data_IF_458383821195
#
_entry.id   IF_458383821195
#
_cell.length_a   1.000
_cell.length_b   1.000
_cell.length_c   1.000
_cell.angle_alpha   90.00
_cell.angle_beta   90.00
_cell.angle_gamma   90.00
#
_symmetry.space_group_name_H-M   'P 1'
#
loop_
_entity.id
_entity.type
_entity.pdbx_description
1 polymer ?
#
# COMPACT_ATOMS: atom_id res chain seq x y z
N UNK A 1 20.53 -3.41 -12.97
CA UNK A 1 20.11 -4.73 -12.94
C UNK A 1 18.49 -5.35 -12.49
N UNK A 2 17.34 -5.34 -13.56
CA UNK A 2 16.28 -5.74 -12.72
C UNK A 2 16.59 -6.98 -11.98
N UNK A 3 15.90 -7.31 -10.48
CA UNK A 3 16.28 -8.83 -10.01
C UNK A 3 14.98 -9.82 -10.28
N UNK A 4 14.66 -10.53 -11.40
CA UNK A 4 13.28 -11.11 -11.71
C UNK A 4 12.77 -12.15 -10.95
N UNK A 5 14.02 -12.15 -9.22
CA UNK A 5 13.63 -13.11 -8.54
C UNK A 5 12.43 -11.89 -7.32
N UNK A 6 12.91 -10.76 -7.38
CA UNK A 6 13.14 -9.93 -5.78
C UNK A 6 11.06 -9.75 -5.83
N UNK A 7 10.33 -10.99 -5.12
CA UNK A 7 8.97 -10.40 -4.58
C UNK A 7 8.73 -9.16 -4.06
N UNK A 8 7.78 -8.55 -4.02
CA UNK A 8 7.30 -7.21 -3.67
C UNK A 8 6.09 -7.29 -2.98
N UNK A 9 6.11 -7.09 -1.81
CA UNK A 9 4.87 -6.89 -1.00
C UNK A 9 3.75 -5.60 -0.67
N UNK A 10 2.96 -5.30 -1.31
CA UNK A 10 2.81 -4.05 -1.25
C UNK A 10 1.27 -3.89 -0.30
N UNK A 11 1.46 -2.85 0.86
CA UNK A 11 0.63 -2.85 1.81
C UNK A 11 0.11 -1.03 1.84
N UNK A 12 -1.50 -1.09 1.78
CA UNK A 12 -1.71 -0.10 2.78
C UNK A 12 -1.65 0.56 3.57
N UNK A 13 -1.60 1.85 4.40
CA UNK A 13 -2.00 2.05 5.94
C UNK A 13 -2.86 2.95 5.89
N UNK A 14 -3.67 3.20 7.09
CA UNK A 14 -5.15 4.48 7.42
C UNK A 14 -4.67 5.64 7.43
N UNK A 15 -3.05 5.71 7.77
CA UNK A 15 -3.00 7.01 8.22
C UNK A 15 -2.84 7.90 7.01
N UNK A 16 -3.44 9.22 7.43
CA UNK A 16 -3.47 10.48 6.61
C UNK A 16 -2.36 11.51 6.38
N UNK A 17 -1.42 10.87 6.81
CA UNK A 17 -0.39 11.73 6.02
C UNK A 17 0.42 11.57 5.08
N UNK A 18 0.84 12.29 4.32
CA UNK A 18 1.10 11.86 3.26
C UNK A 18 2.97 11.14 3.32
N UNK A 19 2.66 9.93 3.30
CA UNK A 19 4.07 9.11 3.10
C UNK A 19 4.10 7.67 2.26
N UNK A 20 5.18 7.73 1.40
CA UNK A 20 5.27 6.08 1.03
C UNK A 20 6.97 5.42 1.72
N UNK A 21 6.87 4.52 1.74
CA UNK A 21 8.34 4.22 1.97
C UNK A 21 8.63 2.47 1.66
N UNK A 22 9.84 1.82 1.31
CA UNK A 22 10.19 1.17 0.55
C UNK A 22 11.37 0.39 2.18
N UNK A 23 10.68 -0.28 3.41
CA UNK A 23 11.91 -0.75 3.91
C UNK A 23 12.91 -1.75 3.12
N UNK A 24 13.51 -3.00 3.74
CA UNK A 24 14.01 -4.21 3.45
C UNK A 24 13.26 -5.34 3.46
N UNK A 25 13.46 -6.27 2.54
CA UNK A 25 12.99 -7.18 1.91
C UNK A 25 11.45 -7.02 0.69
N UNK A 26 11.65 -5.63 0.14
CA UNK A 26 10.50 -5.89 -0.95
C UNK A 26 9.57 -5.30 -0.36
N UNK A 27 9.31 -4.85 0.63
CA UNK A 27 7.73 -4.67 0.88
C UNK A 27 7.85 -2.83 0.50
N UNK A 28 6.68 -2.25 0.43
CA UNK A 28 6.39 -1.12 0.00
C UNK A 28 4.87 -0.51 0.55
N UNK A 29 4.72 0.23 0.98
CA UNK A 29 4.02 0.71 2.04
C UNK A 29 3.56 1.99 1.82
N UNK A 30 2.15 2.85 1.92
CA UNK A 30 1.80 3.71 1.08
C UNK A 30 1.19 4.35 2.20
N UNK A 31 0.58 5.52 2.97
CA UNK A 31 -0.41 6.40 3.52
C UNK A 31 -1.62 6.42 2.71
N UNK A 32 -2.80 6.12 3.51
CA UNK A 32 -3.98 6.67 2.53
C UNK A 32 -3.67 8.08 2.05
N UNK A 33 -2.81 9.36 2.97
CA UNK A 33 -3.03 10.22 2.66
C UNK A 33 -2.43 10.75 1.16
N UNK A 34 -1.50 9.85 1.17
CA UNK A 34 -0.51 10.16 -0.11
C UNK A 34 -1.46 9.97 -1.52
N UNK A 35 -2.79 8.60 -1.68
CA UNK A 35 -3.54 8.63 -2.52
C UNK A 35 -4.70 9.88 -2.19
N UNK A 36 -5.02 10.33 -0.91
CA UNK A 36 -5.84 11.12 -1.22
C UNK A 36 -5.17 12.98 -1.33
N UNK A 37 -3.85 12.91 -1.45
CA UNK A 37 -3.71 14.22 -2.06
C UNK A 37 -3.22 14.20 -3.59
N UNK A 38 -2.76 12.77 -3.66
CA UNK A 38 -2.88 13.02 -5.78
C UNK A 38 -4.42 13.16 -6.20
N UNK A 39 -4.25 13.53 -7.58
CA UNK A 39 -4.96 14.12 -8.37
C UNK A 39 -5.40 12.93 -9.85
N UNK A 40 -4.40 12.25 -10.17
CA UNK A 40 -4.46 11.52 -11.06
C UNK A 40 -3.81 10.11 -10.62
N UNK A 41 -4.59 8.80 -10.70
CA UNK A 41 -3.18 7.69 -10.75
C UNK A 41 -2.13 7.52 -11.25
N UNK A 42 -1.66 8.27 -12.26
CA UNK A 42 0.00 8.35 -12.56
C UNK A 42 0.47 8.92 -11.42
N UNK A 43 0.32 9.70 -10.80
CA UNK A 43 0.91 10.18 -9.64
C UNK A 43 1.46 9.23 -8.61
N UNK A 44 0.23 8.15 -8.39
CA UNK A 44 0.39 7.59 -7.05
C UNK A 44 1.53 6.09 -7.58
N UNK A 45 1.20 5.83 -9.46
CA UNK A 45 2.00 5.14 -9.66
C UNK A 45 3.47 5.91 -10.07
N UNK A 46 3.76 7.20 -10.42
CA UNK A 46 4.90 7.53 -9.99
C UNK A 46 5.67 7.23 -8.89
N UNK A 47 4.59 7.82 -7.43
CA UNK A 47 5.63 7.02 -6.15
C UNK A 47 5.93 6.18 -6.31
N UNK A 48 4.88 4.72 -6.47
CA UNK A 48 5.03 3.55 -6.38
C UNK A 48 6.39 3.25 -7.29
N UNK A 49 6.57 3.61 -8.34
CA UNK A 49 7.99 3.41 -9.08
C UNK A 49 8.89 3.87 -8.82
N UNK A 50 9.14 5.43 -7.99
CA UNK A 50 10.25 5.31 -7.50
C UNK A 50 10.52 4.79 -6.14
N UNK A 51 9.57 3.98 -4.94
CA UNK A 51 10.02 3.07 -3.63
C UNK A 51 10.23 1.68 -4.63
N UNK A 52 9.88 1.39 -6.03
CA UNK A 52 10.24 0.29 -6.55
C UNK A 52 11.65 0.80 -6.52
N UNK A 53 12.46 1.92 -7.45
CA UNK A 53 13.48 1.80 -7.71
C UNK A 53 14.68 1.64 -6.61
N UNK A 54 13.93 2.53 -4.71
CA UNK A 54 14.65 1.92 -3.99
C UNK A 54 15.01 0.79 -3.65
N UNK A 55 14.25 0.21 -3.25
CA UNK A 55 14.01 -1.85 -3.61
C UNK A 55 14.80 -1.80 -4.25
N UNK A 56 14.76 -1.91 -5.20
CA UNK A 56 15.84 -2.42 -6.75
C UNK A 56 17.07 -2.17 -6.53
N UNK A 57 17.27 -0.83 -6.14
CA UNK A 57 19.19 -0.65 -6.00
C UNK A 57 19.57 -0.63 -4.60
N UNK A 58 18.42 -1.31 -3.83
CA UNK A 58 19.03 -1.55 -2.44
C UNK A 58 19.47 -0.65 -1.41
N UNK A 59 18.74 0.75 -1.61
CA UNK A 59 19.15 1.84 -1.20
C UNK A 59 19.28 1.84 0.63
N UNK A 60 18.49 0.91 0.82
CA UNK A 60 18.74 0.95 2.47
C UNK A 60 19.70 0.37 2.74
N UNK A 61 20.18 -0.44 2.18
CA UNK A 61 21.17 -1.89 2.46
C UNK A 61 22.08 -1.08 2.30
N UNK A 62 22.27 -0.37 1.17
CA UNK A 62 23.85 0.36 0.36
C UNK A 62 24.21 1.41 1.90
N UNK A 63 23.17 2.08 2.30
CA UNK A 63 22.88 3.04 3.00
C UNK A 63 23.68 2.83 4.40
N UNK A 64 23.07 1.46 5.11
CA UNK A 64 23.90 1.24 6.50
C UNK A 64 25.29 0.82 5.94
N UNK A 65 25.45 0.09 5.02
CA UNK A 65 26.74 -0.72 4.36
C UNK A 65 28.00 0.66 4.06
N UNK A 66 27.29 1.86 4.04
CA UNK A 66 28.34 3.04 3.63
C UNK A 66 28.66 3.86 4.81
N UNK A 67 27.69 3.80 5.95
CA UNK A 67 27.62 4.28 6.98
C UNK A 67 28.47 3.80 8.13
N UNK A 68 28.65 2.76 8.37
CA UNK A 68 29.35 1.78 8.30
C UNK A 68 31.12 1.97 8.19
N UNK A 69 31.31 2.15 6.40
CA UNK A 69 32.54 1.94 6.06
C UNK A 69 32.76 3.65 6.58
N UNK A 70 32.23 4.37 6.50
CA UNK A 70 32.58 5.91 6.45
C UNK A 70 32.76 6.52 7.89
N UNK A 71 32.05 5.84 8.71
CA UNK A 71 32.26 6.22 10.20
C UNK A 71 33.60 6.10 10.77
N UNK A 72 34.34 4.70 10.75
CA UNK A 72 35.76 4.17 11.55
C UNK A 72 36.93 5.10 10.62
N UNK A 73 36.75 5.60 9.54
CA UNK A 73 37.90 6.91 9.02
C UNK A 73 37.56 8.31 9.65
N UNK A 74 36.43 8.28 9.44
CA UNK A 74 36.10 10.01 10.43
C UNK A 74 36.25 10.16 12.10
N UNK A 75 36.08 8.75 12.64
CA UNK A 75 36.22 9.15 13.99
C UNK A 75 37.73 8.60 14.13
N UNK A 76 38.91 8.72 13.80
CA UNK A 76 40.20 8.41 13.26
C UNK A 76 40.44 9.49 12.92
N UNK A 77 40.08 10.11 12.44
CA UNK A 77 40.54 11.33 11.89
C UNK A 77 40.41 12.53 13.20
N UNK A 78 39.33 12.34 13.61
CA UNK A 78 39.12 12.93 14.97
C UNK A 78 39.89 12.75 16.15
N UNK A 79 40.27 11.20 16.37
CA UNK A 79 40.45 11.13 17.36
C UNK A 79 42.45 12.03 17.31
N UNK A 80 42.65 11.80 16.07
CA UNK A 80 44.40 12.28 15.74
C UNK A 80 43.82 13.34 15.66
N UNK A 81 42.91 14.35 15.30
CA UNK A 81 42.90 16.12 15.89
C UNK A 81 43.04 16.07 16.85
N UNK A 82 41.70 15.57 17.81
CA UNK A 82 41.93 15.59 19.30
C UNK A 82 43.66 15.35 19.90
N UNK A 83 43.93 14.75 19.36
CA UNK A 83 45.45 13.92 20.47
C UNK A 83 46.26 15.36 19.18
N UNK A 84 46.31 15.88 18.52
CA UNK A 84 47.30 16.56 17.58
C UNK A 84 46.89 18.04 18.68
N UNK A 85 45.72 18.81 18.59
CA UNK A 85 45.09 19.32 19.89
C UNK A 85 45.23 19.88 20.83
N UNK A 86 45.40 18.34 21.78
CA UNK A 86 45.97 18.44 22.70
C UNK A 86 47.76 18.52 23.20
N UNK A 87 48.31 18.06 22.06
CA UNK A 87 49.57 17.97 21.74
C UNK A 87 50.32 19.81 22.02
N UNK A 88 49.31 20.46 21.48
CA UNK A 88 50.13 21.48 21.38
C UNK A 88 50.39 23.00 21.66
N UNK A 89 49.54 22.14 23.29
CA UNK A 89 49.42 23.17 24.39
C UNK A 89 48.91 24.35 23.99
N UNK A 90 48.55 24.67 25.35
CA UNK A 90 47.70 26.33 25.31
C UNK A 90 46.71 26.64 25.96
N UNK A 91 46.50 27.80 26.17
CA UNK A 91 44.60 27.86 26.02
C UNK A 91 43.70 27.56 25.80
N UNK A 92 43.65 27.29 24.29
CA UNK A 92 43.21 27.26 23.03
C UNK A 92 42.97 25.85 22.74
N UNK A 93 43.60 25.05 23.64
CA UNK A 93 43.24 23.11 23.44
C UNK A 93 41.87 22.53 22.97
N UNK A 94 41.25 23.45 24.28
CA UNK A 94 39.84 23.37 24.47
C UNK A 94 38.86 23.48 23.05
N UNK A 95 38.92 24.81 22.64
CA UNK A 95 38.56 25.10 21.49
C UNK A 95 38.85 24.14 20.27
N UNK A 96 40.47 23.99 19.64
CA UNK A 96 40.79 22.82 19.31
C UNK A 96 40.11 21.24 18.57
N UNK A 97 39.79 21.06 20.11
CA UNK A 97 39.11 19.65 20.39
C UNK A 97 37.83 19.72 19.50
N UNK A 98 36.97 20.58 20.56
CA UNK A 98 35.70 20.90 19.74
C UNK A 98 35.64 21.15 19.14
N UNK A 99 36.31 22.26 17.97
CA UNK A 99 36.28 22.19 16.40
C UNK A 99 36.66 21.03 15.64
N UNK A 100 37.79 20.29 16.34
CA UNK A 100 37.82 18.84 15.48
C UNK A 100 36.64 17.77 16.10
N UNK A 101 35.80 17.76 16.28
CA UNK A 101 34.56 16.75 16.76
C UNK A 101 33.87 17.28 15.96
N UNK A 102 33.52 18.73 16.08
CA UNK A 102 32.45 19.48 15.44
C UNK A 102 32.27 19.31 13.83
N UNK A 103 34.04 19.56 13.25
CA UNK A 103 34.48 19.35 12.28
C UNK A 103 34.03 17.80 11.61
N UNK A 104 33.97 16.94 12.14
CA UNK A 104 33.99 15.39 12.20
C UNK A 104 32.36 15.11 12.35
N UNK A 105 31.80 15.49 13.19
CA UNK A 105 30.05 15.31 13.04
C UNK A 105 29.92 15.96 11.97
N UNK A 106 30.34 17.50 11.66
CA UNK A 106 29.55 18.00 10.29
C UNK A 106 29.66 17.47 8.89
N UNK A 107 30.93 17.04 8.77
CA UNK A 107 31.47 15.87 7.79
C UNK A 107 30.60 14.39 6.97
N UNK A 108 30.15 14.00 8.55
CA UNK A 108 29.50 13.05 8.70
C UNK A 108 28.16 13.10 7.89
N UNK A 109 27.76 14.03 8.50
CA UNK A 109 26.23 14.50 8.08
C UNK A 109 26.35 15.17 6.72
N UNK A 110 26.88 15.79 6.22
CA UNK A 110 27.44 16.40 4.82
C UNK A 110 27.36 14.55 4.10
N UNK A 111 28.46 14.07 4.29
CA UNK A 111 28.34 12.73 3.27
C UNK A 111 26.51 12.10 3.66
N UNK A 112 26.16 11.93 4.75
CA UNK A 112 24.95 11.24 4.24
C UNK A 112 23.82 12.49 3.73
N UNK A 113 23.63 13.44 3.86
CA UNK A 113 23.27 14.46 2.84
C UNK A 113 23.46 13.95 1.20
N UNK A 114 24.78 13.71 1.35
CA UNK A 114 24.99 13.76 -0.63
C UNK A 114 24.65 12.25 -0.83
N UNK A 115 24.84 11.36 0.13
CA UNK A 115 24.34 9.98 -0.35
C UNK A 115 22.83 9.71 -0.69
N UNK A 116 22.11 10.72 0.34
CA UNK A 116 20.71 10.40 0.36
C UNK A 116 20.13 11.94 -0.99
N UNK A 117 20.79 12.70 -1.32
CA UNK A 117 20.32 13.08 -2.65
C UNK A 117 20.84 12.32 -3.86
N UNK A 118 22.29 11.56 -3.40
CA UNK A 118 22.49 10.34 -5.01
C UNK A 118 21.43 9.32 -5.18
N UNK A 119 20.94 8.97 -4.19
CA UNK A 119 20.26 8.04 -4.10
C UNK A 119 18.60 8.19 -4.63
N UNK A 120 18.29 9.34 -4.08
CA UNK A 120 17.05 10.24 -4.63
C UNK A 120 16.95 10.64 -6.10
N UNK A 121 18.16 10.96 -6.69
CA UNK A 121 18.39 11.22 -8.59
C UNK A 121 18.54 9.65 -9.04
N UNK A 122 19.17 8.90 -8.09
CA UNK A 122 18.93 7.24 -9.05
C UNK A 122 17.32 6.55 -8.53
N UNK A 123 16.83 7.13 -7.98
CA UNK A 123 15.50 6.44 -7.40
C UNK A 123 14.45 7.36 -8.78
N UNK A 124 14.51 8.34 -8.93
CA UNK A 124 13.79 9.38 -10.09
C UNK A 124 14.19 9.04 -11.73
N UNK A 125 15.48 8.97 -11.74
CA UNK A 125 15.90 8.29 -12.73
C UNK A 125 14.85 6.82 -13.01
N UNK A 126 15.13 5.77 -12.61
CA UNK A 126 14.89 4.70 -12.45
C UNK A 126 12.89 4.53 -12.33
N UNK A 127 12.73 5.24 -11.22
CA UNK A 127 11.56 5.34 -10.97
C UNK A 127 10.37 5.84 -12.78
N UNK A 128 11.23 6.73 -12.90
CA UNK A 128 10.47 7.70 -14.21
C UNK A 128 10.61 6.45 -15.76
N UNK A 129 11.74 6.08 -15.69
CA UNK A 129 11.74 4.49 -16.68
C UNK A 129 10.56 3.56 -16.32
N UNK A 130 10.38 3.11 -15.14
CA UNK A 130 9.84 2.18 -14.58
C UNK A 130 8.00 2.54 -14.93
N UNK A 131 7.73 3.60 -14.83
CA UNK A 131 6.60 4.30 -15.26
C UNK A 131 6.00 4.51 -16.44
N UNK A 132 6.96 5.37 -17.44
CA UNK A 132 6.85 5.06 -18.64
C UNK A 132 6.67 3.60 -19.47
N UNK A 133 7.33 2.41 -18.95
CA UNK A 133 7.33 1.13 -19.32
C UNK A 133 6.04 0.49 -19.07
N UNK A 134 5.21 1.34 -17.93
CA UNK A 134 3.95 0.47 -17.47
C UNK A 134 2.87 1.41 -18.24
N UNK A 135 3.24 2.11 -19.28
CA UNK A 135 2.01 3.13 -19.84
C UNK A 135 1.88 4.52 -19.02
N UNK A 136 2.17 4.65 -17.84
CA UNK A 136 1.69 6.28 -17.15
C UNK A 136 1.99 7.21 -17.82
N UNK A 137 1.93 8.37 -17.09
CA UNK A 137 1.74 9.89 -18.23
C UNK A 137 3.79 9.72 -17.21
N UNK A 138 4.75 10.32 -17.35
CA UNK A 138 5.84 10.41 -17.19
C UNK A 138 6.01 11.72 -16.53
N UNK A 139 5.00 12.51 -17.11
CA UNK A 139 5.09 14.17 -16.31
C UNK A 139 4.63 14.18 -15.06
N UNK A 140 3.98 12.95 -14.68
CA UNK A 140 3.34 12.78 -13.27
C UNK A 140 4.50 12.51 -11.76
N UNK A 141 5.35 12.63 -12.29
CA UNK A 141 6.79 12.36 -10.96
C UNK A 141 6.68 13.94 -11.22
N UNK A 142 6.98 14.60 -11.91
CA UNK A 142 7.77 16.16 -12.02
C UNK A 142 6.11 16.80 -11.35
N UNK A 143 4.71 16.67 -12.00
CA UNK A 143 3.84 17.24 -11.40
C UNK A 143 3.29 16.91 -9.88
N UNK A 144 3.73 15.44 -9.19
CA UNK A 144 3.64 15.39 -8.04
C UNK A 144 4.80 16.03 -7.26
N UNK A 145 5.99 16.20 -7.59
CA UNK A 145 6.66 16.74 -6.77
C UNK A 145 6.36 18.58 -6.67
N UNK A 146 5.93 18.90 -7.50
CA UNK A 146 5.63 20.19 -7.70
C UNK A 146 4.57 20.55 -6.58
N UNK A 147 3.45 19.47 -6.25
CA UNK A 147 1.95 19.46 -5.63
C UNK A 147 2.90 19.34 -4.25
N UNK A 148 3.66 18.71 -3.87
CA UNK A 148 3.90 18.39 -3.25
C UNK A 148 4.79 19.70 -2.05
N UNK A 149 5.50 20.07 -2.78
CA UNK A 149 6.32 21.37 -2.67
C UNK A 149 5.25 22.61 -2.44
N UNK A 150 4.57 22.59 -3.42
CA UNK A 150 2.91 24.23 -2.95
C UNK A 150 2.40 23.92 -1.43
N UNK A 151 2.45 21.93 -1.21
CA UNK A 151 1.70 21.73 0.35
C UNK A 151 2.32 22.21 1.37
N UNK A 152 4.04 22.04 1.19
CA UNK A 152 4.82 22.85 2.13
C UNK A 152 5.11 24.43 2.18
N UNK A 153 4.95 25.32 0.80
CA UNK A 153 4.61 26.70 1.11
C UNK A 153 3.49 27.39 1.74
N UNK A 154 2.32 26.34 1.53
CA UNK A 154 0.92 26.68 1.92
C UNK A 154 0.76 26.30 4.02
N UNK A 155 2.04 25.82 4.16
CA UNK A 155 2.20 25.55 5.58
C UNK A 155 2.73 26.37 6.64
N UNK A 156 3.35 27.37 6.41
CA UNK A 156 3.95 28.35 7.16
C UNK A 156 3.52 28.68 8.66
N UNK A 157 2.41 28.50 8.73
CA UNK A 157 0.93 28.45 9.87
C UNK A 157 1.59 27.17 11.29
N UNK A 158 2.09 26.85 10.99
CA UNK A 158 2.69 25.43 12.14
C UNK A 158 2.32 24.26 11.85
N UNK A 159 1.92 23.48 10.36
CA UNK A 159 2.26 22.52 10.39
C UNK A 159 3.51 21.53 9.81
N UNK A 160 3.71 20.22 10.70
CA UNK A 160 4.74 19.96 10.54
C UNK A 160 4.87 19.19 8.97
N UNK A 161 6.08 19.64 8.48
CA UNK A 161 6.41 19.09 6.99
C UNK A 161 5.92 17.41 7.21
N UNK A 162 4.78 16.71 6.10
CA UNK A 162 5.02 15.86 5.47
C UNK A 162 5.64 14.85 5.54
N UNK A 163 5.67 13.51 5.96
CA UNK A 163 6.94 12.56 6.51
C UNK A 163 7.34 11.93 5.00
N UNK A 164 6.95 11.99 4.02
CA UNK A 164 7.40 11.85 2.53
C UNK A 164 8.42 12.69 2.22
N UNK A 165 8.50 13.60 2.77
CA UNK A 165 9.58 14.98 2.07
C UNK A 165 10.41 15.16 3.22
N UNK A 166 10.24 14.55 4.12
CA UNK A 166 11.47 14.20 5.45
C UNK A 166 12.18 13.12 5.09
N UNK A 167 11.88 12.29 4.38
CA UNK A 167 12.69 10.76 3.42
C UNK A 167 13.03 11.25 2.55
N UNK A 168 12.28 11.86 1.64
CA UNK A 168 12.71 12.09 -0.01
C UNK A 168 12.54 13.29 0.01
N UNK A 169 13.63 14.28 0.60
CA UNK A 169 13.61 15.98 0.48
C UNK A 169 13.16 16.51 -1.48
N UNK A 170 12.29 17.04 -1.79
CA UNK A 170 12.42 17.63 -2.64
C UNK A 170 12.48 18.54 -3.15
N UNK A 171 13.35 19.02 -3.85
CA UNK A 171 14.22 20.35 -4.74
C UNK A 171 13.92 20.71 -5.93
N UNK A 172 13.79 22.17 -6.21
CA UNK A 172 13.65 22.44 -7.08
C UNK A 172 14.67 21.65 -8.58
N UNK A 173 15.93 21.26 -8.14
CA UNK A 173 16.49 20.67 -9.14
C UNK A 173 15.92 19.24 -9.39
N UNK A 174 15.49 18.54 -8.29
CA UNK A 174 14.79 17.09 -8.62
C UNK A 174 13.63 17.47 -9.64
N UNK A 175 12.74 18.29 -9.10
CA UNK A 175 11.21 18.88 -10.49
C UNK A 175 12.28 19.34 -11.49
N UNK A 176 12.89 19.93 -11.51
CA UNK A 176 13.81 20.81 -13.20
C UNK A 176 14.25 18.99 -13.95
N UNK A 177 15.16 18.10 -13.24
CA UNK A 177 15.59 17.02 -13.89
C UNK A 177 14.50 16.24 -14.05
N UNK A 178 13.66 15.64 -13.58
CA UNK A 178 12.41 14.74 -13.73
C UNK A 178 11.41 15.80 -14.63
N UNK A 179 11.27 16.81 -15.02
CA UNK A 179 10.54 17.51 -16.50
C UNK A 179 11.62 16.75 -17.44
N UNK A 180 12.97 17.50 -17.18
CA UNK A 180 14.21 17.08 -18.15
C UNK A 180 13.89 15.62 -19.23
N UNK A 181 13.71 14.79 -18.19
CA UNK A 181 13.53 13.25 -18.38
C UNK A 181 12.48 13.03 -19.04
N UNK A 182 10.91 13.82 -18.29
CA UNK A 182 9.82 13.33 -19.12
C UNK A 182 10.04 13.88 -20.55
N UNK A 183 10.37 15.11 -20.81
CA UNK A 183 10.31 15.70 -22.12
C UNK A 183 11.62 14.52 -23.36
N UNK A 184 12.86 14.40 -22.77
CA UNK A 184 13.60 13.28 -23.39
C UNK A 184 12.86 12.18 -23.76
N UNK A 185 11.92 11.44 -22.50
CA UNK A 185 11.38 10.41 -22.87
C UNK A 185 10.37 10.25 -24.07
N UNK A 186 9.24 11.92 -24.00
CA UNK A 186 8.55 11.74 -25.07
C UNK A 186 9.31 12.13 -26.71
N UNK A 187 10.35 13.19 -26.45
CA UNK A 187 10.95 12.72 -27.53
C UNK A 187 11.38 11.09 -28.44
N UNK A 188 11.97 10.61 -27.10
CA UNK A 188 12.32 9.03 -27.76
C UNK A 188 11.13 8.61 -28.44
N UNK A 189 10.29 8.49 -27.87
CA UNK A 189 9.11 7.69 -27.99
C UNK A 189 7.75 8.33 -29.09
N UNK A 190 7.41 7.03 -30.02
CA UNK A 190 6.11 7.81 -30.43
C UNK A 190 4.59 7.51 -30.27
N UNK A 191 3.73 8.29 -30.65
CA UNK A 191 2.64 8.04 -29.42
C UNK A 191 1.63 6.65 -31.28
N UNK A 192 1.80 5.88 -30.33
CA UNK A 192 0.57 5.16 -31.23
C UNK A 192 -1.08 4.82 -30.60
N UNK A 193 -1.96 5.03 -31.83
CA UNK A 193 -3.13 5.56 -31.37
C UNK A 193 -3.79 3.60 -31.42
N UNK A 194 -4.17 2.96 -30.95
CA UNK A 194 -4.77 1.61 -30.98
C UNK A 194 -6.70 2.41 -30.83
N UNK A 195 -7.58 1.78 -32.16
CA UNK A 195 -8.70 2.08 -31.85
C UNK A 195 -9.00 0.31 -31.58
N UNK A 196 -10.31 -0.21 -30.92
CA UNK A 196 -10.42 -1.19 -30.32
C UNK A 196 -11.85 -1.33 -30.04
N UNK A 197 -12.63 -2.18 -29.96
CA UNK A 197 -14.24 -2.08 -30.31
C UNK A 197 -15.00 -1.40 -28.60
N UNK A 198 -14.01 -1.03 -27.64
CA UNK A 198 -14.16 -0.98 -26.51
C UNK A 198 -13.79 0.59 -25.80
N UNK A 199 -13.02 1.24 -27.17
CA UNK A 199 -12.54 2.74 -27.04
C UNK A 199 -10.95 2.86 -27.70
N UNK A 200 -10.13 4.00 -27.97
CA UNK A 200 -9.22 4.42 -28.14
C UNK A 200 -8.53 4.74 -27.18
N UNK A 201 -7.29 3.94 -27.13
CA UNK A 201 -5.98 3.76 -26.82
C UNK A 201 -4.73 4.22 -27.29
N UNK A 202 -4.12 5.27 -26.39
CA UNK A 202 -2.92 5.77 -26.95
C UNK A 202 -1.59 5.20 -26.26
N UNK A 203 -0.81 4.29 -27.07
CA UNK A 203 0.47 4.17 -26.11
C UNK A 203 1.87 4.81 -26.66
N UNK A 204 2.26 5.04 -25.62
CA UNK A 204 3.95 5.63 -25.95
C UNK A 204 5.18 4.37 -26.20
N UNK A 205 5.46 4.08 -27.66
CA UNK A 205 6.50 3.47 -27.82
C UNK A 205 7.80 3.68 -28.13
N UNK A 206 8.79 3.40 -27.81
CA UNK A 206 9.95 4.02 -28.46
C UNK A 206 10.59 2.94 -29.64
N UNK A 207 10.40 3.84 -30.96
CA UNK A 207 10.28 2.66 -32.00
C UNK A 207 11.69 1.93 -32.20
N UNK A 208 13.14 2.84 -31.62
CA UNK A 208 14.41 2.08 -31.21
C UNK A 208 14.91 1.19 -30.35
N UNK A 209 13.89 0.44 -29.80
CA UNK A 209 13.89 -0.71 -28.56
C UNK A 209 12.97 -1.72 -29.46
N UNK A 210 13.55 -2.73 -29.81
CA UNK A 210 12.52 -3.79 -30.27
C UNK A 210 11.33 -4.43 -29.34
N UNK A 211 10.19 -4.11 -29.35
CA UNK A 211 9.47 -4.55 -28.83
C UNK A 211 9.61 -6.05 -28.37
N UNK A 212 10.88 -6.12 -26.95
CA UNK A 212 10.79 -6.93 -26.55
C UNK A 212 9.32 -7.65 -25.52
N UNK A 213 8.62 -6.98 -25.03
CA UNK A 213 7.42 -7.04 -24.75
C UNK A 213 6.20 -7.95 -25.53
N UNK A 214 6.75 -8.16 -26.58
CA UNK A 214 6.04 -9.65 -27.14
C UNK A 214 5.92 -10.75 -26.07
N UNK A 215 5.45 -10.80 -24.97
CA UNK A 215 5.67 -11.67 -24.45
C UNK A 215 5.28 -13.32 -25.60
N UNK A 216 6.58 -13.97 -25.00
CA UNK A 216 6.23 -15.21 -26.31
C UNK A 216 4.72 -15.96 -25.89
N UNK A 217 4.35 -15.26 -24.97
CA UNK A 217 2.95 -16.64 -24.23
C UNK A 217 1.83 -15.61 -24.73
N UNK A 218 2.06 -14.21 -24.84
CA UNK A 218 0.83 -13.21 -25.33
C UNK A 218 0.38 -14.02 -26.57
N UNK A 219 -0.63 -14.70 -27.36
CA UNK A 219 -0.89 -15.12 -28.76
C UNK A 219 -0.74 -16.50 -29.57
N UNK A 220 0.43 -16.95 -28.40
CA UNK A 220 0.47 -18.50 -29.11
C UNK A 220 0.18 -19.47 -28.16
N UNK A 221 -0.86 -19.91 -27.46
CA UNK A 221 -0.82 -21.47 -26.60
C UNK A 221 0.79 -21.89 -26.28
N UNK A 222 0.84 -21.55 -25.15
CA UNK A 222 1.87 -22.69 -24.82
C UNK A 222 2.14 -23.50 -25.14
N UNK A 223 2.78 -23.79 -26.11
CA UNK A 223 2.92 -25.32 -26.71
C UNK A 223 3.38 -26.70 -25.83
N UNK A 224 3.81 -26.46 -24.15
CA UNK A 224 3.57 -27.17 -22.86
C UNK A 224 2.48 -27.71 -22.58
N UNK A 225 0.96 -26.92 -22.49
CA UNK A 225 0.15 -27.42 -22.53
C UNK A 225 -0.95 -28.14 -23.36
N UNK A 226 -1.63 -29.19 -22.60
CA UNK A 226 -2.43 -29.51 -23.66
C UNK A 226 -3.31 -29.08 -24.03
N UNK A 227 -4.07 -29.40 -25.53
CA UNK A 227 -4.66 -28.29 -26.26
C UNK A 227 -6.16 -28.09 -25.62
N UNK A 228 -6.73 -28.87 -24.51
CA UNK A 228 -8.27 -28.64 -23.79
C UNK A 228 -7.60 -27.53 -22.34
N UNK A 229 -6.59 -27.46 -22.45
CA UNK A 229 -6.40 -26.56 -21.17
C UNK A 229 -5.69 -25.36 -21.37
N UNK A 230 -6.30 -24.57 -22.33
CA UNK A 230 -5.71 -22.97 -22.75
C UNK A 230 -7.01 -22.22 -22.06
N UNK A 231 -6.01 -21.78 -20.68
CA UNK A 231 -6.93 -20.90 -20.66
C UNK A 231 -7.01 -19.53 -21.32
N UNK A 232 -8.39 -19.30 -22.47
CA UNK A 232 -8.13 -18.37 -22.38
C UNK A 232 -8.96 -16.89 -21.07
N UNK A 233 -7.32 -17.02 -20.76
CA UNK A 233 -7.85 -15.39 -19.93
C UNK A 233 -8.58 -14.92 -21.10
N UNK A 234 -9.71 -14.01 -20.65
CA UNK A 234 -10.09 -12.94 -21.38
C UNK A 234 -8.85 -11.95 -20.92
N UNK A 235 -8.47 -11.59 -22.44
CA UNK A 235 -7.08 -10.42 -22.53
C UNK A 235 -8.69 -8.84 -22.92
N UNK A 236 -9.18 -9.22 -21.72
CA UNK A 236 -9.20 -7.70 -21.61
C UNK A 236 -7.93 -7.11 -21.52
N UNK A 237 -7.17 -6.71 -21.91
CA UNK A 237 -6.22 -5.85 -21.90
C UNK A 237 -6.37 -4.42 -21.34
N UNK A 238 -5.77 -4.58 -20.16
CA UNK A 238 -6.53 -3.28 -19.43
C UNK A 238 -5.48 -2.62 -19.75
N UNK A 239 -6.37 -0.96 -20.30
CA UNK A 239 -5.49 0.17 -20.99
C UNK A 239 -4.21 0.26 -20.13
N UNK A 240 -3.40 0.30 -20.72
CA UNK A 240 -1.32 0.42 -20.52
C UNK A 240 -2.07 1.90 -19.30
N UNK A 241 -1.54 1.99 -18.38
CA UNK A 241 -1.87 3.00 -17.95
C UNK A 241 -2.82 3.26 -16.76
N UNK A 242 -3.81 4.60 -16.79
CA UNK A 242 -4.66 4.86 -15.85
C UNK A 242 -5.84 3.73 -15.58
N UNK A 243 -6.38 2.57 -14.53
CA UNK A 243 -7.43 1.83 -15.09
C UNK A 243 -8.87 2.77 -14.86
N UNK A 244 -9.38 3.93 -14.64
CA UNK A 244 -10.08 4.22 -14.68
C UNK A 244 -11.42 3.96 -13.20
N UNK A 245 -10.31 3.55 -12.49
CA UNK A 245 -10.54 2.84 -10.65
C UNK A 245 -10.11 3.71 -10.07
N UNK A 246 -9.26 5.05 -10.19
CA UNK A 246 -8.90 5.71 -9.05
C UNK A 246 -9.40 6.38 -8.57
N UNK A 247 -10.69 7.12 -8.73
CA UNK A 247 -11.11 8.12 -8.51
C UNK A 247 -12.29 7.03 -6.82
N UNK A 248 -12.54 6.15 -7.56
CA UNK A 248 -13.35 5.15 -7.02
C UNK A 248 -12.63 4.79 -5.71
N UNK A 249 -11.40 4.49 -5.87
CA UNK A 249 -10.74 3.83 -5.16
C UNK A 249 -10.36 4.87 -4.00
N UNK A 250 -9.58 6.03 -4.38
CA UNK A 250 -9.34 7.14 -3.91
C UNK A 250 -10.52 7.51 -2.73
N UNK A 251 -12.35 7.67 -2.71
CA UNK A 251 -13.11 7.84 -2.03
C UNK A 251 -13.04 6.53 -1.21
N UNK A 252 -13.29 5.28 -1.53
CA UNK A 252 -13.44 4.42 -0.56
C UNK A 252 -12.39 4.82 0.48
N UNK A 253 -10.73 5.02 -0.26
CA UNK A 253 -9.89 4.84 0.97
C UNK A 253 -10.19 6.16 1.96
N UNK A 254 -10.61 7.72 1.77
CA UNK A 254 -10.81 8.65 2.37
C UNK A 254 -12.17 7.99 2.99
N UNK A 255 -12.89 7.34 2.86
CA UNK A 255 -13.95 6.77 4.33
C UNK A 255 -12.92 5.73 5.25
N UNK A 256 -12.44 5.05 4.49
CA UNK A 256 -11.55 3.63 5.54
C UNK A 256 -10.52 4.76 5.99
N UNK A 257 -10.00 5.73 5.82
CA UNK A 257 -9.01 6.43 6.82
C UNK A 257 -10.11 7.56 7.48
N UNK A 258 -11.01 8.00 7.25
CA UNK A 258 -11.36 9.17 8.23
C UNK A 258 -11.15 8.69 9.43
N UNK A 259 -11.05 9.41 10.79
CA UNK A 259 -11.54 9.25 12.03
C UNK A 259 -12.48 8.94 12.61
N UNK A 260 -13.69 9.50 12.04
CA UNK A 260 -15.05 9.57 12.61
C UNK A 260 -15.93 9.73 11.32
N UNK A 261 -17.09 8.86 11.21
CA UNK A 261 -18.32 9.69 10.10
C UNK A 261 -18.45 11.31 10.12
N UNK A 262 -18.11 11.83 11.49
CA UNK A 262 -19.00 13.26 10.97
C UNK A 262 -17.99 14.18 10.89
N UNK A 263 -16.59 13.49 10.79
CA UNK A 263 -15.39 14.70 10.16
C UNK A 263 -15.29 13.91 8.74
N UNK A 264 -15.96 12.72 8.00
CA UNK A 264 -16.25 12.70 6.76
C UNK A 264 -17.35 13.43 5.88
N UNK A 265 -18.43 12.93 7.06
CA UNK A 265 -19.35 14.13 6.63
C UNK A 265 -19.18 15.67 6.04
N UNK A 266 -18.26 16.74 7.03
CA UNK A 266 -18.00 17.91 7.23
C UNK A 266 -16.71 17.70 5.41
N UNK A 267 -16.12 16.70 5.90
CA UNK A 267 -15.08 16.91 4.45
C UNK A 267 -15.72 16.69 3.51
N UNK A 268 -16.84 15.75 2.46
CA UNK A 268 -17.34 16.22 1.44
C UNK A 268 -18.79 17.20 1.59
N UNK A 269 -19.06 17.91 2.70
CA UNK A 269 -19.81 19.23 2.75
C UNK A 269 -18.73 20.51 1.86
N UNK A 270 -17.27 20.41 2.31
CA UNK A 270 -16.74 21.40 2.06
C UNK A 270 -16.40 21.06 0.95
N UNK A 271 -16.03 19.66 0.45
CA UNK A 271 -15.90 19.48 -1.59
C UNK A 271 -17.55 20.09 -2.24
N UNK A 272 -18.55 19.35 -1.34
CA UNK A 272 -19.40 20.13 -2.36
C UNK A 272 -19.76 21.71 -2.45
N UNK A 273 -19.21 22.33 -1.19
CA UNK A 273 -19.24 23.70 -1.36
C UNK A 273 -18.30 24.50 -2.44
N UNK A 274 -17.03 23.64 -2.05
CA UNK A 274 -15.90 24.20 -3.61
C UNK A 274 -16.37 23.99 -5.07
N UNK A 275 -16.93 23.13 -5.06
CA UNK A 275 -17.24 22.46 -6.47
C UNK A 275 -18.45 23.07 -7.46
N UNK A 276 -18.14 24.02 -8.23
CA UNK A 276 -19.59 24.22 -9.07
C UNK A 276 -20.88 23.27 -9.62
N UNK A 277 -20.33 22.38 -9.86
CA UNK A 277 -21.15 21.15 -10.87
C UNK A 277 -21.68 20.14 -9.43
N UNK A 278 -21.29 20.20 -8.14
CA UNK A 278 -21.73 19.62 -7.15
C UNK A 278 -20.54 18.53 -6.92
N UNK A 279 -20.80 17.71 -6.07
CA UNK A 279 -20.60 16.09 -6.13
C UNK A 279 -20.36 15.09 -6.93
N UNK A 280 -19.26 14.68 -7.77
CA UNK A 280 -18.42 13.69 -8.72
C UNK A 280 -19.37 12.33 -8.47
N UNK A 281 -19.41 11.40 -9.36
CA UNK A 281 -20.15 10.01 -9.24
C UNK A 281 -19.46 9.27 -8.04
N UNK A 282 -18.12 9.59 -8.06
CA UNK A 282 -16.93 8.80 -7.32
C UNK A 282 -17.19 9.12 -5.99
N UNK A 283 -17.50 10.57 -5.61
CA UNK A 283 -17.36 11.43 -3.82
C UNK A 283 -18.72 11.09 -3.93
N UNK A 284 -19.89 11.12 -4.64
CA UNK A 284 -21.34 10.47 -4.38
C UNK A 284 -21.28 9.28 -4.17
N UNK A 285 -20.73 7.89 -4.26
CA UNK A 285 -20.47 6.81 -3.82
C UNK A 285 -19.41 6.93 -2.32
N UNK A 286 -18.38 7.76 -2.17
CA UNK A 286 -18.17 7.97 -1.29
C UNK A 286 -18.92 8.71 0.13
N UNK A 287 -19.95 9.54 -0.10
CA UNK A 287 -20.84 10.14 0.62
C UNK A 287 -21.73 8.78 0.98
N UNK A 288 -22.07 7.94 0.38
CA UNK A 288 -23.04 6.85 0.17
C UNK A 288 -22.28 5.50 1.28
N UNK A 289 -20.81 5.62 1.43
CA UNK A 289 -20.52 4.69 2.24
C UNK A 289 -19.84 5.27 3.94
N UNK A 290 -19.61 6.47 3.61
CA UNK A 290 -19.68 6.97 5.10
C UNK A 290 -21.20 7.13 5.46
N UNK A 291 -21.91 7.65 5.28
CA UNK A 291 -23.69 7.35 5.61
C UNK A 291 -23.77 5.97 5.92
N UNK A 292 -23.68 4.96 5.02
CA UNK A 292 -23.58 3.40 5.52
C UNK A 292 -22.84 3.10 7.37
N UNK A 293 -21.68 3.67 7.01
CA UNK A 293 -20.95 3.59 8.12
C UNK A 293 -21.91 4.22 9.67
N UNK A 294 -22.43 4.95 8.94
CA UNK A 294 -22.98 6.13 10.08
C UNK A 294 -23.90 5.21 10.61
N UNK A 295 -24.95 4.40 9.99
CA UNK A 295 -26.05 3.76 10.60
C UNK A 295 -27.41 4.39 10.40
N UNK A 296 -28.25 3.24 10.92
CA UNK A 296 -29.55 4.21 10.89
C UNK A 296 -30.40 5.16 9.99
N UNK A 297 -31.08 5.54 10.07
CA UNK A 297 -31.38 6.71 8.85
C UNK A 297 -30.36 7.06 7.51
N UNK A 298 -29.34 7.41 8.02
CA UNK A 298 -28.47 7.73 7.13
C UNK A 298 -27.81 6.04 6.44
N UNK A 299 -27.94 5.00 6.87
CA UNK A 299 -28.27 3.97 5.92
C UNK A 299 -28.77 3.79 4.91
N UNK A 300 -30.24 4.30 4.86
CA UNK A 300 -31.43 3.98 3.89
C UNK A 300 -31.24 5.01 2.99
N UNK A 301 -30.43 6.09 3.02
CA UNK A 301 -30.07 7.04 2.72
C UNK A 301 -28.59 6.75 1.66
N UNK A 302 -28.48 6.31 2.24
CA UNK A 302 -27.32 5.39 1.59
C UNK A 302 -27.38 4.24 0.59
N UNK A 303 -28.44 3.68 0.64
CA UNK A 303 -29.05 2.74 -0.19
C UNK A 303 -29.83 3.42 -1.34
N UNK A 304 -30.53 4.10 -1.52
CA UNK A 304 -30.63 4.80 -2.11
C UNK A 304 -29.90 5.44 -3.42
N UNK A 305 -28.80 6.12 -3.00
CA UNK A 305 -27.76 6.54 -3.78
C UNK A 305 -27.05 5.50 -4.66
N UNK A 306 -26.87 4.52 -3.67
CA UNK A 306 -26.30 3.38 -4.41
C UNK A 306 -26.97 2.57 -5.60
N UNK A 307 -28.16 2.14 -4.99
CA UNK A 307 -29.73 1.80 -6.42
C UNK A 307 -29.23 3.26 -7.14
N UNK A 308 -29.07 4.37 -7.44
CA UNK A 308 -29.40 5.58 -8.32
C UNK A 308 -27.71 5.06 -8.98
N UNK A 309 -26.73 4.75 -8.29
CA UNK A 309 -25.72 4.65 -9.11
C UNK A 309 -25.10 3.52 -9.55
N UNK A 310 -26.13 2.51 -9.36
CA UNK A 310 -25.71 1.17 -9.87
C UNK A 310 -26.75 1.56 -10.97
N UNK A 311 -27.68 1.75 -11.49
CA UNK A 311 -28.23 2.43 -12.92
C UNK A 311 -27.31 3.10 -13.82
N UNK A 312 -26.15 3.86 -13.08
CA UNK A 312 -25.52 5.28 -13.47
C UNK A 312 -24.40 4.65 -14.10
N UNK A 313 -24.03 3.70 -13.05
CA UNK A 313 -22.93 2.71 -13.76
C UNK A 313 -23.18 1.55 -13.48
N UNK A 314 -23.61 0.68 -14.32
CA UNK A 314 -24.23 -0.73 -14.58
C UNK A 314 -22.55 -2.00 -14.47
N UNK A 315 -22.31 -2.35 -13.99
CA UNK A 315 -21.39 -3.26 -13.57
C UNK A 315 -19.99 -2.41 -12.55
N UNK A 316 -19.82 -1.71 -12.49
CA UNK A 316 -18.75 -0.78 -11.30
C UNK A 316 -18.92 -1.33 -9.98
N UNK A 317 -18.26 -2.75 -10.11
CA UNK A 317 -17.66 -3.29 -8.69
C UNK A 317 -18.14 -2.58 -7.52
N UNK A 318 -17.31 -1.19 -7.40
CA UNK A 318 -17.00 -0.35 -6.16
C UNK A 318 -18.56 -0.60 -5.57
N UNK A 319 -19.47 0.39 -6.96
CA UNK A 319 -21.15 0.52 -6.55
C UNK A 319 -21.52 -0.95 -5.99
N UNK A 320 -21.47 -2.40 -7.07
CA UNK A 320 -22.17 -3.22 -6.46
C UNK A 320 -21.83 -3.88 -5.09
N UNK A 321 -20.70 -3.40 -4.43
CA UNK A 321 -19.92 -4.38 -3.47
C UNK A 321 -20.47 -3.59 -2.47
N UNK A 322 -20.75 -2.29 -2.44
CA UNK A 322 -21.53 -1.16 -1.80
C UNK A 322 -22.88 -1.77 -1.26
N UNK A 323 -23.27 -1.54 -2.56
CA UNK A 323 -24.64 -1.86 -2.43
C UNK A 323 -25.33 -3.16 -1.89
N UNK A 324 -24.72 -3.84 -1.95
CA UNK A 324 -24.73 -5.05 -1.50
C UNK A 324 -24.68 -5.14 0.17
N UNK A 325 -23.74 -4.23 1.02
CA UNK A 325 -23.75 -3.98 1.91
C UNK A 325 -24.63 -3.41 2.36
N UNK A 326 -24.94 -2.08 1.63
CA UNK A 326 -26.36 -1.26 1.75
C UNK A 326 -27.97 -2.03 1.82
N UNK A 327 -27.80 -3.07 1.25
CA UNK A 327 -29.14 -3.80 0.81
C UNK A 327 -28.94 -4.70 2.29
N UNK A 328 -28.31 -5.50 2.91
CA UNK A 328 -27.64 -6.30 4.29
C UNK A 328 -28.07 -5.38 5.25
N UNK A 329 -27.47 -4.11 5.71
CA UNK A 329 -27.47 -3.66 6.46
C UNK A 329 -28.77 -2.41 6.70
N UNK A 330 -29.60 -2.36 5.81
CA UNK A 330 -31.42 -2.19 5.70
C UNK A 330 -32.09 -3.81 5.79
N UNK A 331 -31.87 -4.64 6.07
CA UNK A 331 -32.31 -5.75 6.50
C UNK A 331 -33.02 -6.39 5.33
N UNK A 332 -32.37 -5.77 3.96
CA UNK A 332 -32.39 -6.72 2.25
C UNK A 332 -31.56 -7.69 2.32
N UNK A 333 -31.58 -9.06 3.33
CA UNK A 333 -30.17 -9.95 3.63
C UNK A 333 -30.40 -10.93 1.90
N UNK A 334 -31.98 -11.36 2.00
CA UNK A 334 -32.03 -12.12 0.45
C UNK A 334 -31.52 -11.09 -0.93
N UNK A 335 -31.70 -9.86 -1.13
CA UNK A 335 -31.16 -9.37 -2.21
C UNK A 335 -29.64 -8.95 -2.39
N UNK A 336 -28.83 -8.58 -0.93
CA UNK A 336 -27.56 -8.65 -0.67
C UNK A 336 -26.89 -9.79 -1.23
N UNK A 337 -27.45 -10.78 -0.26
CA UNK A 337 -26.95 -12.23 -0.59
C UNK A 337 -26.91 -12.76 -2.54
N UNK A 338 -28.20 -12.64 -2.78
CA UNK A 338 -28.37 -12.96 -4.44
C UNK A 338 -27.38 -11.93 -4.97
N UNK A 339 -27.37 -10.53 -5.31
CA UNK A 339 -26.13 -9.79 -5.84
C UNK A 339 -24.76 -10.39 -5.51
N UNK A 340 -24.26 -10.76 -4.18
CA UNK A 340 -23.07 -11.29 -4.22
C UNK A 340 -22.31 -12.92 -4.31
N UNK A 341 -23.66 -13.67 -4.84
CA UNK A 341 -23.74 -15.28 -5.70
C UNK A 341 -23.47 -14.80 -6.93
N UNK A 342 -24.27 -13.30 -7.56
CA UNK A 342 -24.43 -12.86 -8.98
C UNK A 342 -23.11 -12.55 -9.03
N UNK A 343 -22.21 -11.83 -8.37
CA UNK A 343 -21.01 -11.17 -8.19
C UNK A 343 -19.71 -12.15 -8.27
N UNK A 344 -19.91 -13.69 -7.32
CA UNK A 344 -18.93 -14.47 -7.36
C UNK A 344 -18.78 -15.59 -8.49
N UNK A 345 -20.58 -15.38 -8.91
CA UNK A 345 -20.54 -16.63 -10.67
C UNK A 345 -19.41 -15.58 -11.83
N UNK A 346 -20.10 -13.95 -11.75
CA UNK A 346 -18.87 -13.82 -13.26
C UNK A 346 -17.67 -13.45 -12.63
N UNK A 347 -17.52 -13.37 -10.83
CA UNK A 347 -16.04 -12.91 -10.72
C UNK A 347 -15.61 -14.09 -9.79
N UNK A 348 -15.34 -15.63 -9.87
CA UNK A 348 -15.22 -16.15 -9.06
C UNK A 348 -13.78 -16.79 -8.25
N UNK A 349 -13.00 -15.98 -8.89
CA UNK A 349 -11.35 -15.65 -8.09
C UNK A 349 -11.42 -14.13 -6.98
N UNK A 350 -12.35 -13.66 -7.16
CA UNK A 350 -12.37 -11.87 -6.83
C UNK A 350 -12.09 -12.09 -5.65
N UNK A 351 -10.92 -11.94 -4.90
CA UNK A 351 -10.92 -11.35 -3.47
C UNK A 351 -11.79 -10.40 -3.08
N UNK A 352 -11.70 -9.34 -3.56
CA UNK A 352 -12.58 -8.36 -3.33
C UNK A 352 -14.11 -8.76 -3.04
N UNK A 353 -14.82 -9.36 -4.37
CA UNK A 353 -15.90 -9.92 -3.88
C UNK A 353 -15.84 -10.81 -2.76
N UNK A 354 -15.28 -11.88 -2.23
CA UNK A 354 -15.30 -12.74 -1.62
C UNK A 354 -15.24 -12.24 -0.09
N UNK A 355 -14.28 -11.31 0.33
CA UNK A 355 -14.02 -11.00 1.38
C UNK A 355 -14.92 -10.02 1.58
N UNK A 356 -15.48 -8.92 1.15
CA UNK A 356 -16.54 -8.24 1.16
C UNK A 356 -18.32 -9.00 1.49
N UNK A 357 -17.98 -10.37 1.02
CA UNK A 357 -19.40 -10.81 0.73
C UNK A 357 -19.49 -11.59 2.33
N UNK A 358 -18.05 -12.39 2.85
CA UNK A 358 -17.88 -12.86 3.73
C UNK A 358 -18.00 -12.04 5.04
N UNK A 359 -18.07 -10.23 5.18
CA UNK A 359 -17.35 -9.73 5.99
C UNK A 359 -19.14 -9.47 6.26
N UNK A 360 -20.13 -9.16 4.84
CA UNK A 360 -21.76 -8.93 5.15
C UNK A 360 -22.40 -9.89 5.96
N UNK A 361 -21.47 -11.53 5.55
CA UNK A 361 -22.48 -12.67 6.20
C UNK A 361 -22.15 -12.79 7.59
N UNK A 362 -20.79 -12.10 7.90
CA UNK A 362 -20.18 -11.81 9.43
C UNK A 362 -21.37 -11.17 10.04
N UNK A 363 -21.59 -10.04 9.50
CA UNK A 363 -22.17 -8.89 10.43
C UNK A 363 -23.56 -9.66 10.30
N UNK A 364 -24.11 -10.51 9.55
CA UNK A 364 -25.55 -10.99 9.44
C UNK A 364 -25.51 -11.91 10.61
N UNK A 365 -24.67 -12.80 10.66
CA UNK A 365 -24.61 -13.75 11.74
C UNK A 365 -24.99 -15.25 11.86
N UNK A 366 -24.91 -16.05 12.65
CA UNK A 366 -25.58 -17.16 12.60
C UNK A 366 -24.26 -18.10 12.05
N UNK A 367 -24.96 -19.40 12.08
CA UNK A 367 -23.92 -20.50 11.96
C UNK A 367 -23.56 -20.82 10.34
N UNK A 368 -24.49 -20.63 9.63
CA UNK A 368 -24.92 -20.85 8.30
C UNK A 368 -23.87 -19.99 7.45
N UNK A 369 -24.48 -18.45 8.13
CA UNK A 369 -23.39 -17.46 7.40
C UNK A 369 -21.64 -17.46 8.02
N UNK A 370 -22.22 -18.48 8.93
CA UNK A 370 -20.50 -18.15 9.29
C UNK A 370 -19.62 -19.05 8.10
N UNK A 371 -20.42 -20.58 8.34
CA UNK A 371 -19.79 -21.79 7.41
C UNK A 371 -19.90 -21.45 5.97
N UNK A 372 -21.07 -20.69 5.75
CA UNK A 372 -20.86 -20.27 3.82
C UNK A 372 -19.61 -19.39 4.14
N UNK A 373 -19.56 -18.37 4.47
CA UNK A 373 -18.01 -17.07 4.86
C UNK A 373 -16.79 -18.04 4.89
N UNK A 374 -16.86 -19.11 5.42
CA UNK A 374 -15.28 -19.88 5.79
C UNK A 374 -15.23 -20.92 4.73
N UNK A 375 -16.54 -21.62 4.17
CA UNK A 375 -16.24 -22.31 2.63
C UNK A 375 -15.65 -21.70 1.83
N UNK A 376 -15.97 -20.31 1.43
CA UNK A 376 -15.54 -18.87 0.40
C UNK A 376 -14.33 -18.82 0.64
N UNK A 377 -14.05 -18.40 1.92
CA UNK A 377 -12.34 -17.57 2.04
C UNK A 377 -11.41 -18.98 2.04
N UNK A 378 -12.04 -20.28 2.53
CA UNK A 378 -10.87 -21.54 2.51
C UNK A 378 -10.05 -21.22 1.06
N UNK A 379 -10.72 -21.06 -0.09
CA UNK A 379 -9.16 -21.37 -1.21
C UNK A 379 -8.26 -20.28 -1.40
N UNK A 380 -8.91 -18.94 -0.95
CA UNK A 380 -8.16 -17.84 -0.72
C UNK A 380 -6.96 -17.58 0.05
N UNK A 381 -6.94 -18.68 1.45
CA UNK A 381 -5.73 -18.67 2.01
C UNK A 381 -4.36 -18.61 1.64
N UNK A 382 -3.90 -19.79 0.81
CA UNK A 382 -2.86 -19.46 0.25
C UNK A 382 -2.36 -18.41 -0.74
N UNK A 383 -3.18 -17.21 -0.84
CA UNK A 383 -2.93 -15.88 -1.30
C UNK A 383 -2.90 -14.53 -1.21
N UNK A 384 -3.76 -15.24 0.53
CA UNK A 384 -4.47 -13.90 1.02
C UNK A 384 -4.25 -14.18 2.98
N UNK A 385 -3.64 -15.10 2.83
CA UNK A 385 -2.82 -15.05 4.59
C UNK A 385 -1.89 -14.25 5.25
N UNK A 386 -1.54 -12.91 4.29
CA UNK A 386 -0.52 -12.27 4.59
C UNK A 386 -1.07 -11.25 5.11
N UNK A 387 -3.07 -11.22 4.83
CA UNK A 387 -3.59 -10.10 4.96
C UNK A 387 -3.99 -10.31 6.37
N UNK A 388 -3.76 -8.89 7.30
CA UNK A 388 -4.48 -8.87 8.79
C UNK A 388 -6.25 -9.01 8.36
N UNK A 389 -6.49 -8.18 7.40
CA UNK A 389 -8.48 -8.18 7.15
C UNK A 389 -8.46 -9.20 6.53
N UNK A 390 -8.75 -9.86 6.00
CA UNK A 390 -8.39 -11.44 5.65
C UNK A 390 -8.38 -12.29 6.51
N UNK A 391 -7.64 -12.41 7.45
CA UNK A 391 -7.12 -13.42 8.69
C UNK A 391 -8.46 -12.85 9.61
N UNK A 392 -8.71 -11.62 10.18
CA UNK A 392 -9.65 -11.70 10.72
C UNK A 392 -11.08 -11.67 10.08
N UNK A 393 -11.72 -11.87 9.34
CA UNK A 393 -12.65 -11.97 8.69
C UNK A 393 -12.60 -13.49 8.14
N UNK A 394 -11.72 -13.93 8.19
CA UNK A 394 -11.78 -15.74 8.51
C UNK A 394 -11.63 -16.18 9.80
N UNK A 395 -11.53 -15.65 10.63
CA UNK A 395 -11.49 -15.85 11.96
C UNK A 395 -12.90 -15.56 12.36
N UNK A 396 -13.76 -14.77 12.48
CA UNK A 396 -14.23 -14.71 12.43
C UNK A 396 -16.36 -15.12 12.22
N UNK A 397 -15.63 -15.72 10.41
CA UNK A 397 -16.14 -16.54 10.06
C UNK A 397 -16.11 -18.43 10.56
N UNK A 398 -15.18 -18.49 11.06
CA UNK A 398 -14.95 -19.91 11.39
C UNK A 398 -14.93 -19.51 12.99
N UNK A 399 -15.59 -18.65 13.70
CA UNK A 399 -16.02 -18.40 15.40
C UNK A 399 -17.42 -19.08 15.09
N UNK A 400 -18.15 -18.10 13.97
CA UNK A 400 -19.50 -18.34 13.83
C UNK A 400 -19.84 -19.55 13.18
N UNK A 401 -19.24 -20.18 12.34
CA UNK A 401 -19.39 -21.55 11.75
C UNK A 401 -19.71 -22.98 13.47
N UNK A 402 -18.43 -22.03 14.39
CA UNK A 402 -18.10 -23.41 15.06
C UNK A 402 -17.06 -23.62 15.39
N UNK A 403 -16.23 -23.50 14.49
CA UNK A 403 -14.63 -23.75 14.03
C UNK A 403 -13.69 -22.88 15.05
N UNK A 404 -13.63 -23.19 16.50
CA UNK A 404 -13.18 -22.21 17.49
C UNK A 404 -11.37 -22.58 16.96
N UNK A 405 -10.72 -23.27 16.89
CA UNK A 405 -9.48 -23.82 16.17
C UNK A 405 -9.18 -23.07 15.40
N UNK A 406 -9.94 -22.95 14.47
CA UNK A 406 -9.70 -22.03 13.35
C UNK A 406 -9.60 -20.67 13.42
N UNK A 407 -11.14 -20.44 14.24
CA UNK A 407 -11.17 -18.73 14.71
C UNK A 407 -9.91 -18.56 15.38
N UNK A 408 -9.26 -19.01 16.38
CA UNK A 408 -8.18 -18.57 17.34
C UNK A 408 -6.84 -18.40 16.43
N UNK A 409 -6.75 -19.84 15.69
CA UNK A 409 -5.59 -19.63 14.80
C UNK A 409 -5.37 -18.73 13.47
N UNK A 410 -6.41 -18.04 13.24
CA UNK A 410 -6.87 -17.04 12.54
C UNK A 410 -6.63 -15.41 13.01
N UNK A 411 -7.42 -15.63 14.10
CA UNK A 411 -6.68 -14.29 15.12
C UNK A 411 -5.54 -13.78 15.35
N UNK A 412 -4.82 -14.91 15.89
CA UNK A 412 -3.29 -14.62 16.16
C UNK A 412 -2.93 -13.99 15.15
N UNK A 413 -2.90 -14.88 13.34
CA UNK A 413 -2.00 -14.63 12.46
C UNK A 413 -2.37 -13.20 12.64
N UNK A 414 -3.83 -12.43 12.60
CA UNK A 414 -3.86 -11.30 12.42
C UNK A 414 -3.46 -10.49 13.35
N UNK A 415 -3.23 -10.60 14.86
CA UNK A 415 -2.50 -10.20 15.67
C UNK A 415 -1.08 -9.32 15.51
N UNK A 416 -0.03 -10.94 14.60
CA UNK A 416 1.29 -11.30 13.91
C UNK A 416 1.00 -9.99 12.73
N UNK A 417 0.49 -10.16 12.18
CA UNK A 417 0.48 -9.00 10.56
C UNK A 417 -0.01 -7.70 11.23
N UNK A 418 -0.50 -7.49 12.15
CA UNK A 418 -0.67 -6.12 12.69
C UNK A 418 0.34 -5.26 13.60
N UNK A 419 1.16 -5.92 13.26
CA UNK A 419 2.65 -5.83 13.97
C UNK A 419 2.72 -5.77 16.11
N UNK A 420 2.06 -7.12 16.08
CA UNK A 420 1.44 -7.69 17.80
C UNK A 420 2.52 -9.36 17.69
N UNK A 421 3.57 -9.07 17.86
CA UNK A 421 3.68 -10.95 17.93
C UNK A 421 3.87 -11.28 19.15
N UNK A 422 3.88 -10.67 20.19
CA UNK A 422 3.81 -11.04 21.89
C UNK A 422 2.58 -11.67 21.46
N UNK A 423 1.53 -10.93 21.15
CA UNK A 423 0.40 -11.41 21.53
C UNK A 423 -0.37 -12.38 20.86
N UNK A 424 0.37 -12.68 19.17
CA UNK A 424 -0.13 -13.43 18.48
C UNK A 424 0.90 -14.87 18.72
N UNK A 425 1.82 -15.07 20.03
CA UNK A 425 2.40 -15.87 20.42
C UNK A 425 1.51 -16.26 21.83
N UNK A 426 0.81 -15.51 22.59
CA UNK A 426 0.35 -15.84 23.48
C UNK A 426 -0.85 -16.82 22.91
N UNK A 427 -1.94 -15.91 22.06
CA UNK A 427 -3.15 -16.37 21.89
C UNK A 427 -2.64 -17.89 20.88
N UNK A 428 -1.19 -18.29 20.37
CA UNK A 428 -1.08 -19.38 19.50
C UNK A 428 -1.17 -20.30 20.89
N UNK A 429 0.25 -20.27 21.64
CA UNK A 429 0.12 -21.12 23.00
C UNK A 429 -0.86 -21.66 23.87
N UNK A 430 -2.22 -20.46 23.51
CA UNK A 430 -3.58 -20.73 24.73
C UNK A 430 -4.39 -22.16 23.42
N UNK A 431 -4.25 -21.59 22.56
CA UNK A 431 -4.55 -23.02 21.17
C UNK A 431 -4.34 -23.95 21.45
N UNK A 432 -2.98 -24.30 21.83
CA UNK A 432 -2.04 -25.49 22.13
C UNK A 432 -2.80 -25.99 22.80
N UNK A 433 -3.04 -25.14 24.30
CA UNK A 433 -3.65 -25.80 25.49
C UNK A 433 -4.94 -25.96 25.21
N UNK A 434 -5.61 -25.85 23.52
CA UNK A 434 -6.94 -26.76 24.00
C UNK A 434 -7.31 -27.78 23.84
N UNK A 435 -8.34 -28.91 24.80
CA UNK A 435 -8.66 -30.06 24.62
C UNK A 435 -9.12 -30.34 22.89
N UNK A 436 -9.17 -31.35 22.48
CA UNK A 436 -9.42 -32.15 21.07
C UNK A 436 -8.97 -31.34 19.65
N UNK A 437 -7.53 -30.53 20.10
CA UNK A 437 -6.93 -29.89 18.76
C UNK A 437 -6.28 -31.08 17.75
N UNK A 438 -6.59 -31.38 16.62
CA UNK A 438 -6.66 -32.61 16.12
C UNK A 438 -4.36 -32.27 15.70
N UNK A 439 -3.95 -33.81 15.27
CA UNK A 439 -2.28 -33.41 14.72
C UNK A 439 -1.63 -32.54 14.18
N UNK A 440 -2.86 -32.56 13.23
CA UNK A 440 -2.44 -31.58 11.71
C UNK A 440 -2.33 -30.17 12.50
N UNK A 441 -3.31 -29.81 13.09
CA UNK A 441 -3.35 -28.20 13.27
C UNK A 441 -2.43 -27.83 14.78
N UNK A 442 -1.75 -28.98 15.51
CA UNK A 442 -1.30 -28.48 16.76
C UNK A 442 0.27 -28.82 16.08
N UNK A 443 0.84 -29.29 15.14
CA UNK A 443 1.48 -29.31 14.56
C UNK A 443 2.06 -27.75 13.47
N UNK A 444 1.05 -27.73 12.76
CA UNK A 444 1.27 -26.00 12.34
C UNK A 444 1.00 -24.82 13.43
N UNK A 445 0.17 -24.95 14.49
CA UNK A 445 0.44 -24.13 15.50
C UNK A 445 2.06 -24.11 16.10
N UNK A 446 2.50 -25.44 16.38
CA UNK A 446 4.02 -25.24 16.66
C UNK A 446 5.22 -24.58 15.76
N UNK A 447 5.08 -25.38 14.04
CA UNK A 447 5.20 -24.77 13.58
C UNK A 447 5.61 -23.17 13.50
N UNK A 448 4.55 -22.78 13.64
CA UNK A 448 4.14 -21.02 13.46
C UNK A 448 4.81 -19.86 14.51
N UNK A 449 4.64 -20.69 15.74
CA UNK A 449 5.11 -20.29 17.02
C UNK A 449 7.20 -20.11 17.09
N UNK A 450 7.40 -21.75 16.81
CA UNK A 450 9.07 -21.59 16.06
C UNK A 450 9.42 -20.60 15.08
N UNK A 451 8.86 -19.87 14.11
CA UNK A 451 8.98 -18.59 12.85
C UNK A 451 8.71 -17.79 13.70
N UNK A 452 7.97 -17.33 14.48
CA UNK A 452 7.71 -16.00 15.15
C UNK A 452 8.41 -15.51 16.28
N UNK A 453 9.11 -16.80 17.05
CA UNK A 453 9.80 -16.67 18.25
C UNK A 453 11.25 -15.98 18.18
N UNK A 454 11.39 -15.78 17.16
CA UNK A 454 13.12 -14.86 16.91
C UNK A 454 12.70 -13.67 17.21
N UNK A 455 11.37 -13.20 16.25
CA UNK A 455 11.24 -11.47 16.14
C UNK A 455 10.67 -11.63 17.81
N UNK A 456 9.99 -12.11 18.22
CA UNK A 456 9.52 -11.92 19.68
C UNK A 456 10.72 -11.69 20.48
N UNK A 457 11.57 -12.70 20.53
CA UNK A 457 13.01 -12.21 21.19
C UNK A 457 13.63 -11.44 21.00
N UNK A 458 13.78 -10.65 19.70
CA UNK A 458 14.74 -9.57 19.22
C UNK A 458 13.86 -8.86 20.36
N UNK A 459 12.86 -8.36 19.60
CA UNK A 459 11.73 -7.48 20.01
C UNK A 459 12.08 -7.35 22.04
N UNK A 460 11.72 -8.11 22.06
CA UNK A 460 12.32 -8.44 24.27
C UNK A 460 13.65 -7.64 24.11
N UNK A 461 14.92 -8.26 23.53
CA UNK A 461 15.83 -7.89 23.71
C UNK A 461 16.37 -6.49 23.56
N UNK A 462 15.85 -6.09 22.76
CA UNK A 462 15.22 -4.71 22.18
C UNK A 462 14.72 -3.36 23.12
N UNK A 463 13.81 -3.71 24.03
CA UNK A 463 13.12 -3.53 24.68
C UNK A 463 12.01 -3.23 23.97
N UNK A 464 11.67 -3.46 23.14
CA UNK A 464 10.07 -3.23 22.17
C UNK A 464 9.12 -4.13 22.26
N UNK A 465 8.30 -3.12 22.85
CA UNK A 465 6.88 -4.24 23.23
C UNK A 465 5.73 -3.96 22.29
N UNK A 466 5.18 -4.70 22.01
CA UNK A 466 4.02 -4.38 21.61
C UNK A 466 2.67 -3.45 22.08
N UNK A 467 2.27 -2.57 21.05
CA UNK A 467 1.51 -1.28 21.21
C UNK A 467 0.60 -0.94 22.39
N UNK A 468 -0.12 -2.38 22.61
CA UNK A 468 -1.14 -2.41 24.00
C UNK A 468 -0.44 -3.16 24.85
N UNK A 469 0.31 -3.80 25.02
CA UNK A 469 1.18 -4.44 25.84
C UNK A 469 1.38 -3.34 27.65
N UNK A 470 1.77 -2.19 26.39
CA UNK A 470 2.76 -1.20 27.61
C UNK A 470 1.87 -0.31 28.06
N UNK A 471 0.37 -0.93 28.27
CA UNK A 471 -0.52 0.23 29.33
C UNK A 471 -1.00 -0.06 30.14
N UNK A 472 -0.07 -1.65 31.33
CA UNK A 472 -0.16 -1.90 32.49
C UNK A 472 0.79 -1.23 33.38
#
# INVERSE_FOLDING_TARGET
>A
RARPQQKYTFFMMKGRQINAFAPLGGYIGMNAGLVLTAEREDEVAAVLSHEIAHVTQQHVLRGVERAQRDQIPILLGMLAAVIAAQQAGGNSSGDATMAAISSGMGLMQQRQINYTRSNESEADRLGIRTLSRSGYDVDAMAGFFERMSAAMRGNEGGYTTPDFLRTHPVNTTRISEAKARAEQMKKDTVLLTTQTPTGTYQERVNPSVPDTSTDPLAGKGNPLLPSGLQLSLPTTSLPRGATGQFDWARERLRVLSAPTPSELVREYEGLKRSQKDGLTDPQRYGVAIARLRAGGAAARQALQELQQLDGEHPGNLWVELALGEAESRNGQRAEANQRFDTLLKRLPRSRPVALTYAQVLNEQGGVEAGRRAQAMLRPLLSRSGDDPVFQSTFGRASELAGDSARASESYAEAAYLNGRPEQALIQFQALLKQPGLDYVTRARVDARIESIMPTVLEMRRLGVRDPDMSRD
#
